data_IF_889288232513
#
_entry.id   IF_889288232513
#
_cell.length_a   1.000
_cell.length_b   1.000
_cell.length_c   1.000
_cell.angle_alpha   90.00
_cell.angle_beta   90.00
_cell.angle_gamma   90.00
#
_symmetry.space_group_name_H-M   'P 1'
#
loop_
_entity.id
_entity.type
_entity.pdbx_description
1 polymer ?
#
# COMPACT_ATOMS: atom_id res chain seq x y z
N UNK A 1 -6.55 49.27 25.72
CA UNK A 1 -6.87 48.82 24.41
C UNK A 1 -7.81 49.14 24.22
N UNK A 2 -8.30 49.66 22.90
CA UNK A 2 -9.46 49.38 22.82
C UNK A 2 -10.08 47.49 22.05
N UNK A 3 -11.64 47.62 22.04
CA UNK A 3 -12.33 46.70 21.86
C UNK A 3 -11.93 46.26 20.69
N UNK A 4 -12.02 46.86 19.62
CA UNK A 4 -11.65 46.78 18.30
C UNK A 4 -10.23 45.97 18.04
N UNK A 5 -8.94 46.51 18.79
CA UNK A 5 -7.69 45.72 18.71
C UNK A 5 -7.59 44.59 19.77
N UNK A 6 -8.54 44.05 20.17
CA UNK A 6 -8.17 43.20 20.74
C UNK A 6 -9.40 41.99 19.65
N UNK A 7 -10.06 42.43 18.98
CA UNK A 7 -10.70 41.52 18.23
C UNK A 7 -10.08 41.13 17.04
N UNK A 8 -8.79 42.35 16.51
CA UNK A 8 -8.01 42.29 15.32
C UNK A 8 -7.00 40.93 15.98
N UNK A 9 -6.73 41.15 16.88
CA UNK A 9 -5.63 40.37 17.61
C UNK A 9 -5.92 38.93 17.43
N UNK A 10 -7.22 38.58 18.30
CA UNK A 10 -7.58 37.70 18.25
C UNK A 10 -7.94 36.81 16.97
N UNK A 11 -8.16 37.46 15.91
CA UNK A 11 -8.20 37.21 14.47
C UNK A 11 -6.85 36.76 13.87
N UNK A 12 -5.92 37.57 14.14
CA UNK A 12 -4.28 37.18 13.37
C UNK A 12 -4.06 36.12 14.36
N UNK A 13 -4.50 35.76 15.81
CA UNK A 13 -4.05 34.83 16.40
C UNK A 13 -4.87 33.50 15.75
N UNK A 14 -5.87 33.15 15.85
CA UNK A 14 -6.22 32.21 15.40
C UNK A 14 -6.28 31.70 13.69
N UNK A 15 -5.78 32.59 12.90
CA UNK A 15 -5.32 32.44 11.52
C UNK A 15 -4.31 31.85 11.78
N UNK A 16 -3.16 32.29 12.87
CA UNK A 16 -2.20 32.13 12.53
C UNK A 16 -1.76 30.18 13.32
N UNK A 17 -2.43 30.24 14.68
CA UNK A 17 -3.23 28.77 15.02
C UNK A 17 -3.80 27.48 13.94
N UNK A 18 -4.57 28.07 12.56
CA UNK A 18 -5.38 27.36 11.91
C UNK A 18 -4.13 26.88 10.99
N UNK A 19 -3.15 28.00 10.61
CA UNK A 19 -2.41 27.85 9.45
C UNK A 19 -0.99 26.78 9.99
N UNK A 20 -0.79 26.70 11.69
CA UNK A 20 0.18 26.13 12.30
C UNK A 20 -0.36 24.68 12.50
N UNK A 21 -1.65 24.71 12.56
CA UNK A 21 -2.28 23.18 12.91
C UNK A 21 -2.00 22.71 11.55
N UNK A 22 -2.61 22.92 10.05
CA UNK A 22 -2.71 22.50 8.90
C UNK A 22 -1.01 22.06 8.63
N UNK A 23 -0.08 23.21 8.94
CA UNK A 23 1.21 22.46 8.87
C UNK A 23 1.92 21.23 9.39
N UNK A 24 1.38 21.25 11.16
CA UNK A 24 1.89 20.15 11.83
C UNK A 24 1.04 18.82 11.43
N UNK A 25 -0.24 18.88 10.72
CA UNK A 25 -0.92 18.25 10.43
C UNK A 25 -0.39 17.28 9.06
N UNK A 26 0.40 18.29 8.34
CA UNK A 26 0.53 17.40 6.96
C UNK A 26 2.00 16.97 7.38
N UNK A 27 2.97 17.21 8.28
CA UNK A 27 4.23 16.73 8.98
C UNK A 27 4.17 15.79 9.32
N UNK A 28 2.96 15.84 10.37
CA UNK A 28 3.05 14.17 10.94
C UNK A 28 2.27 13.22 10.20
N UNK A 29 1.81 13.22 9.45
CA UNK A 29 0.93 12.80 8.60
C UNK A 29 2.02 12.25 7.49
N UNK A 30 3.38 13.07 6.93
CA UNK A 30 4.48 12.55 6.34
C UNK A 30 5.31 11.63 7.03
N UNK A 31 5.67 12.01 8.48
CA UNK A 31 6.65 11.10 8.81
C UNK A 31 5.47 9.97 9.23
N UNK A 32 4.67 9.68 9.62
CA UNK A 32 3.70 8.41 9.61
C UNK A 32 3.61 7.31 8.56
N UNK A 33 3.70 7.99 7.64
CA UNK A 33 3.42 7.36 6.18
C UNK A 33 4.75 6.66 6.03
N UNK A 34 5.50 7.88 6.58
CA UNK A 34 7.72 6.89 6.02
C UNK A 34 7.78 5.87 6.80
N UNK A 35 6.75 5.97 8.30
CA UNK A 35 6.64 4.66 9.27
C UNK A 35 6.34 3.49 8.65
N UNK A 36 5.44 3.99 8.23
CA UNK A 36 4.18 2.78 7.70
C UNK A 36 5.02 1.93 6.56
N UNK A 37 5.38 3.15 5.46
CA UNK A 37 6.66 2.54 4.41
C UNK A 37 7.91 1.75 4.48
N UNK A 38 8.36 2.17 5.52
CA UNK A 38 9.92 1.33 6.34
C UNK A 38 8.96 -0.01 6.71
N UNK A 39 8.00 0.10 7.12
CA UNK A 39 7.83 -1.23 8.45
C UNK A 39 7.23 -1.99 7.06
N UNK A 40 6.69 -1.70 6.17
CA UNK A 40 6.00 -2.02 4.99
C UNK A 40 7.32 -2.66 4.14
N UNK A 41 8.70 -2.09 3.95
CA UNK A 41 9.53 -2.91 3.30
C UNK A 41 10.15 -4.10 3.99
N UNK A 42 10.56 -3.69 5.35
CA UNK A 42 11.18 -4.52 6.41
C UNK A 42 10.36 -6.30 6.38
N UNK A 43 8.95 -5.88 6.60
CA UNK A 43 8.16 -7.26 6.53
C UNK A 43 8.23 -7.52 5.35
N UNK A 44 8.09 -7.09 4.29
CA UNK A 44 7.81 -7.99 2.97
C UNK A 44 9.23 -8.42 2.48
N UNK A 45 10.57 -7.47 2.42
CA UNK A 45 12.02 -7.90 1.96
C UNK A 45 13.03 -8.74 2.77
N UNK A 46 12.72 -8.17 3.93
CA UNK A 46 13.58 -9.35 5.38
C UNK A 46 12.96 -10.72 5.58
N UNK A 47 11.67 -10.91 5.51
CA UNK A 47 10.69 -12.19 5.71
C UNK A 47 11.45 -12.70 4.77
N UNK A 48 12.07 -13.74 5.53
CA UNK A 48 12.21 -15.45 4.70
C UNK A 48 11.29 -16.09 4.01
N UNK A 49 9.86 -15.95 4.56
CA UNK A 49 8.97 -16.61 4.44
C UNK A 49 7.79 -16.45 2.93
N UNK A 50 8.06 -14.68 3.25
CA UNK A 50 7.60 -13.63 1.82
C UNK A 50 8.57 -14.26 1.11
N UNK A 51 9.85 -13.76 1.18
CA UNK A 51 11.02 -14.04 -0.17
C UNK A 51 10.83 -15.88 -0.92
N UNK A 52 10.24 -16.57 -0.27
CA UNK A 52 9.92 -17.73 -0.96
C UNK A 52 8.98 -17.90 -2.29
N UNK A 53 8.50 -16.93 -1.83
CA UNK A 53 6.43 -16.79 -2.41
C UNK A 53 7.05 -15.57 -3.53
N UNK A 54 8.06 -15.27 -3.55
CA UNK A 54 8.02 -13.44 -4.23
C UNK A 54 9.15 -14.66 -5.21
N UNK A 55 9.65 -15.20 -4.82
CA UNK A 55 10.97 -16.06 -6.03
C UNK A 55 10.16 -16.65 -7.35
N UNK A 56 8.98 -17.54 -6.34
CA UNK A 56 8.39 -18.63 -7.34
C UNK A 56 7.29 -17.65 -7.96
N UNK A 57 6.70 -16.56 -7.83
CA UNK A 57 5.75 -15.56 -8.58
C UNK A 57 6.80 -14.13 -8.92
N UNK A 58 7.73 -14.54 -9.52
CA UNK A 58 8.82 -13.60 -9.91
C UNK A 58 8.79 -13.15 -11.42
N UNK A 59 8.32 -12.43 -12.49
CA UNK A 59 7.81 -12.36 -13.91
C UNK A 59 9.18 -13.12 -14.46
N UNK A 60 10.14 -13.12 -14.02
CA UNK A 60 11.52 -13.02 -14.73
C UNK A 60 11.69 -14.89 -14.43
N UNK A 61 11.10 -15.52 -13.37
CA UNK A 61 11.09 -16.83 -13.30
C UNK A 61 9.63 -17.54 -13.28
N UNK A 62 8.81 -16.86 -13.48
CA UNK A 62 7.64 -18.14 -13.53
C UNK A 62 7.35 -19.06 -14.44
N UNK A 63 8.09 -20.22 -13.65
CA UNK A 63 7.64 -21.76 -13.66
C UNK A 63 5.69 -22.00 -14.17
N UNK A 64 5.15 -22.07 -14.94
CA UNK A 64 3.82 -22.30 -14.82
C UNK A 64 3.23 -23.37 -14.14
N UNK A 65 4.51 -24.48 -14.04
CA UNK A 65 3.91 -25.47 -13.22
C UNK A 65 4.28 -25.44 -12.13
N UNK A 66 5.37 -24.37 -11.23
CA UNK A 66 5.41 -24.13 -9.66
C UNK A 66 4.34 -22.98 -9.80
N UNK A 67 3.69 -22.39 -10.10
CA UNK A 67 2.38 -21.36 -9.91
C UNK A 67 1.53 -22.19 -9.53
N UNK A 68 1.07 -22.91 -10.97
CA UNK A 68 0.11 -24.12 -10.44
C UNK A 68 -0.27 -24.62 -9.58
N UNK A 69 0.78 -24.90 -9.08
CA UNK A 69 0.94 -26.03 -7.92
C UNK A 69 0.86 -24.92 -6.67
N UNK A 70 1.57 -23.71 -6.63
CA UNK A 70 1.14 -23.26 -5.68
C UNK A 70 -0.49 -22.60 -5.57
N UNK A 71 -1.00 -22.52 -6.39
CA UNK A 71 -2.90 -21.58 -6.26
C UNK A 71 -3.15 -22.85 -6.14
N UNK A 72 -2.85 -24.59 -6.24
CA UNK A 72 -3.55 -25.41 -6.14
C UNK A 72 -3.50 -26.05 -4.72
N UNK A 73 -2.25 -26.28 -3.84
CA UNK A 73 -1.94 -26.38 -2.92
C UNK A 73 -2.19 -25.42 -1.61
N UNK A 74 -2.09 -24.20 -2.12
CA UNK A 74 -2.67 -23.16 -1.49
C UNK A 74 -1.78 -22.96 0.15
N UNK A 75 -0.61 -22.82 -0.09
CA UNK A 75 0.22 -22.96 1.16
C UNK A 75 0.06 -21.68 1.71
N UNK A 76 -0.08 -21.70 3.37
CA UNK A 76 -0.31 -20.67 4.12
C UNK A 76 0.85 -19.05 4.00
N UNK A 77 1.79 -19.62 3.31
CA UNK A 77 2.62 -18.45 2.97
C UNK A 77 2.56 -17.52 1.68
N UNK A 78 1.26 -18.47 0.62
CA UNK A 78 0.83 -17.94 -0.53
C UNK A 78 -0.30 -17.11 0.01
N UNK A 79 -1.38 -17.73 1.31
CA UNK A 79 -2.49 -16.68 1.48
C UNK A 79 -1.48 -15.59 2.26
N UNK A 80 -0.44 -15.39 3.35
CA UNK A 80 0.52 -14.74 4.06
C UNK A 80 0.50 -13.74 3.22
N UNK A 81 1.12 -13.87 1.99
CA UNK A 81 2.06 -13.00 0.91
C UNK A 81 0.90 -12.26 0.17
N UNK A 82 -0.37 -12.83 -0.13
CA UNK A 82 -1.20 -12.09 -0.85
C UNK A 82 -1.98 -11.23 0.56
N UNK A 83 -2.23 -11.76 1.42
CA UNK A 83 -3.00 -10.59 2.50
C UNK A 83 -2.06 -9.72 3.10
N UNK A 84 -0.47 -9.53 2.70
CA UNK A 84 0.55 -8.33 3.14
C UNK A 84 -0.20 -7.64 1.57
N UNK A 85 -0.43 -7.58 0.34
CA UNK A 85 -0.88 -7.01 -0.66
C UNK A 85 -2.10 -6.14 -0.31
N UNK A 86 -2.97 -7.37 0.11
CA UNK A 86 -4.58 -6.86 0.02
C UNK A 86 -4.43 -5.55 1.61
N UNK A 87 -3.62 -5.84 2.61
CA UNK A 87 -3.26 -4.70 3.44
C UNK A 87 -2.55 -3.95 3.33
N UNK A 88 -1.68 -3.74 2.14
CA UNK A 88 -1.40 -2.36 1.61
C UNK A 88 -2.27 -1.69 0.89
N UNK A 89 -3.18 -2.44 -0.18
CA UNK A 89 -4.03 -2.38 -0.89
C UNK A 89 -5.34 -1.12 0.35
N UNK A 90 -5.56 -2.07 1.44
CA UNK A 90 -6.41 -1.75 2.38
C UNK A 90 -5.77 0.05 3.00
N UNK A 91 -4.38 0.56 3.04
CA UNK A 91 -3.93 1.68 3.57
C UNK A 91 -3.87 2.48 2.48
N UNK A 92 -3.92 1.84 1.36
CA UNK A 92 -3.81 3.15 -0.28
C UNK A 92 -5.44 3.62 -0.25
N UNK A 93 -6.13 2.80 -0.27
CA UNK A 93 -7.66 3.18 -0.09
C UNK A 93 -8.28 4.47 1.20
N UNK A 94 -7.37 3.80 2.15
CA UNK A 94 -7.79 4.37 3.25
C UNK A 94 -6.97 5.79 3.01
N UNK A 95 -6.16 6.18 2.23
CA UNK A 95 -5.41 7.63 1.78
C UNK A 95 -4.54 7.27 3.18
N UNK A 96 -3.79 6.40 3.50
CA UNK A 96 -2.55 6.46 4.64
C UNK A 96 -1.44 6.63 3.75
N UNK A 97 -1.47 5.71 2.27
CA UNK A 97 -0.30 5.99 1.53
C UNK A 97 -0.86 6.00 0.15
N UNK A 98 0.11 6.85 -0.36
CA UNK A 98 -0.17 7.65 -1.70
C UNK A 98 0.20 6.19 -2.69
N UNK A 99 -0.49 6.17 -3.80
CA UNK A 99 -0.61 5.13 -4.89
C UNK A 99 1.03 5.45 -5.36
N UNK A 100 1.62 6.40 -5.95
CA UNK A 100 3.10 6.65 -5.95
C UNK A 100 3.98 5.59 -5.17
N UNK A 101 3.96 6.07 -4.32
CA UNK A 101 4.51 5.24 -2.77
C UNK A 101 4.57 3.58 -2.45
N UNK A 102 3.45 3.37 -3.21
CA UNK A 102 3.33 1.89 -3.35
C UNK A 102 3.83 1.49 -4.32
N UNK A 103 3.71 2.10 -6.06
CA UNK A 103 4.07 1.89 -6.98
C UNK A 103 6.10 2.08 -6.93
N UNK A 104 6.39 2.79 -5.87
CA UNK A 104 8.14 2.74 -5.96
C UNK A 104 8.43 1.74 -4.63
N UNK A 105 8.31 0.94 -4.42
CA UNK A 105 8.41 -0.13 -3.32
C UNK A 105 7.98 -1.66 -4.19
N UNK A 106 6.87 -1.75 -4.89
CA UNK A 106 5.82 -2.66 -4.96
C UNK A 106 5.80 -2.80 -6.48
N UNK A 107 5.76 -1.70 -6.91
CA UNK A 107 5.57 -1.64 -8.38
C UNK A 107 5.89 -3.07 -9.24
N UNK A 108 7.12 -3.88 -9.06
CA UNK A 108 7.44 -4.73 -9.53
C UNK A 108 6.64 -6.27 -9.63
N UNK A 109 6.27 -6.15 -8.28
CA UNK A 109 6.06 -7.63 -7.60
C UNK A 109 3.97 -7.57 -8.08
N UNK A 110 3.82 -6.23 -8.04
CA UNK A 110 2.43 -6.31 -8.02
C UNK A 110 2.10 -6.21 -9.37
N UNK A 111 2.74 -6.00 -10.49
CA UNK A 111 3.30 -6.43 -11.75
C UNK A 111 3.44 -7.68 -12.10
N UNK A 112 3.80 -8.62 -11.00
CA UNK A 112 4.06 -9.84 -11.66
C UNK A 112 2.67 -10.67 -10.91
N UNK A 113 2.04 -9.89 -10.00
CA UNK A 113 0.61 -10.75 -9.50
C UNK A 113 -0.35 -10.85 -10.37
N UNK A 114 -0.05 -8.81 -11.44
CA UNK A 114 -1.30 -8.62 -11.95
C UNK A 114 -1.25 -9.14 -13.50
N UNK A 115 0.06 -9.71 -14.21
CA UNK A 115 0.47 -10.74 -15.42
C UNK A 115 0.08 -11.97 -15.58
N UNK A 116 -0.49 -12.83 -14.40
CA UNK A 116 -0.25 -14.22 -13.58
C UNK A 116 -1.75 -14.53 -13.75
N UNK A 117 -2.22 -15.22 -14.78
CA UNK A 117 -3.53 -15.26 -14.66
C UNK A 117 -4.04 -16.52 -13.64
N UNK A 118 -3.54 -17.33 -13.45
CA UNK A 118 -3.59 -18.30 -12.49
C UNK A 118 -4.04 -17.49 -10.78
N UNK A 119 -3.36 -16.24 -10.83
CA UNK A 119 -3.15 -16.10 -9.44
C UNK A 119 -3.93 -14.75 -9.40
N UNK A 120 -4.57 -14.33 -10.81
CA UNK A 120 -5.80 -13.01 -10.63
C UNK A 120 -7.10 -14.23 -10.43
N UNK A 121 -7.14 -15.20 -11.24
CA UNK A 121 -8.23 -15.64 -11.00
C UNK A 121 -8.49 -16.04 -9.61
N UNK A 122 -7.27 -16.59 -8.53
CA UNK A 122 -7.13 -17.35 -7.30
C UNK A 122 -7.80 -15.68 -6.46
N UNK A 123 -6.88 -14.39 -6.50
CA UNK A 123 -7.62 -13.19 -6.13
C UNK A 123 -8.83 -13.02 -6.05
N UNK A 124 -9.19 -12.74 -7.35
CA UNK A 124 -11.06 -12.73 -7.76
C UNK A 124 -11.94 -13.54 -6.85
N UNK A 125 -11.53 -14.82 -6.94
CA UNK A 125 -12.15 -16.02 -5.88
C UNK A 125 -12.53 -15.96 -4.66
N UNK A 126 -10.78 -15.57 -4.38
CA UNK A 126 -11.20 -16.09 -2.38
C UNK A 126 -11.12 -14.57 -1.91
N UNK A 127 -11.76 -13.77 -2.06
CA UNK A 127 -12.16 -12.31 -1.79
C UNK A 127 -11.03 -11.01 -0.99
N UNK A 128 -9.81 -11.12 -2.31
CA UNK A 128 -9.00 -10.19 -2.10
C UNK A 128 -9.61 -9.24 -2.61
N UNK A 129 -10.63 -8.16 -2.37
CA UNK A 129 -11.21 -7.50 -3.06
C UNK A 129 -10.39 -6.11 -3.07
N UNK A 130 -9.84 -5.25 -2.12
CA UNK A 130 -8.94 -4.59 -1.93
C UNK A 130 -7.59 -4.58 -2.99
N UNK A 131 -7.07 -6.15 -3.17
CA UNK A 131 -5.96 -6.23 -3.91
C UNK A 131 -6.63 -6.12 -5.70
N UNK A 132 -7.71 -6.93 -5.32
CA UNK A 132 -8.22 -7.20 -6.78
C UNK A 132 -8.73 -5.65 -7.53
N UNK A 133 -8.81 -4.41 -6.94
CA UNK A 133 -9.11 -3.06 -7.12
C UNK A 133 -7.86 -2.79 -7.57
N UNK A 134 -6.93 -2.83 -6.57
CA UNK A 134 -6.02 -2.38 -6.70
C UNK A 134 -5.12 -2.52 -8.16
N UNK A 135 -5.02 -4.30 -8.25
CA UNK A 135 -4.91 -4.88 -9.63
C UNK A 135 -5.11 -4.06 -10.74
N UNK A 136 -6.79 -4.03 -10.99
CA UNK A 136 -7.70 -3.35 -11.97
C UNK A 136 -7.22 -2.05 -12.55
N UNK A 137 -7.06 -1.11 -11.38
CA UNK A 137 -6.98 0.17 -11.53
C UNK A 137 -5.09 0.82 -11.65
N UNK A 138 -4.15 -0.66 -11.58
CA UNK A 138 -3.12 -0.54 -12.45
C UNK A 138 -3.28 -0.60 -13.56
N UNK A 139 -4.03 -1.85 -14.26
CA UNK A 139 -3.77 -2.20 -15.70
C UNK A 139 -4.63 -1.01 -16.32
N UNK A 140 -5.52 -0.38 -15.84
CA UNK A 140 -6.41 0.27 -16.43
C UNK A 140 -5.35 1.88 -16.81
N UNK A 141 -4.58 2.54 -16.21
CA UNK A 141 -3.78 3.39 -16.14
C UNK A 141 -2.25 3.17 -16.98
N UNK A 142 -1.92 1.97 -17.96
CA UNK A 142 -1.13 1.72 -18.66
C UNK A 142 -2.06 1.60 -20.04
#
# INVERSE_FOLDING_TARGET
MDLGSIKDLATIVGAVAALWAIYVYFTNSRLRRAEWLASLYEKFYERPDLKEIREILDCEGNDSADITKLVRDEPSKFSDYLNFFEFVAVLQNSRQLKKAEIEDLFGYYLGCLENCPPVRNYIARKGYEQLDRLLRDRAKRR
#
